data_IF_449435830021
#
_entry.id   IF_449435830021
#
_cell.length_a   1.000
_cell.length_b   1.000
_cell.length_c   1.000
_cell.angle_alpha   90.00
_cell.angle_beta   90.00
_cell.angle_gamma   90.00
#
_symmetry.space_group_name_H-M   'P 1'
#
loop_
_entity.id
_entity.type
_entity.pdbx_description
1 polymer ?
#
# COMPACT_ATOMS: atom_id res chain seq x y z
N UNK A 1 17.50 -12.91 9.08
CA UNK A 1 16.32 -12.18 8.50
C UNK A 1 15.69 -12.67 6.84
N UNK A 2 15.89 -13.37 6.17
CA UNK A 2 15.53 -13.38 5.00
C UNK A 2 14.10 -14.35 5.06
N UNK A 3 13.81 -14.99 6.05
CA UNK A 3 12.48 -15.65 5.90
C UNK A 3 11.24 -14.94 6.44
N UNK A 4 11.73 -13.75 7.40
CA UNK A 4 11.03 -12.80 7.66
C UNK A 4 10.58 -11.38 6.47
N UNK A 5 11.57 -11.07 6.28
CA UNK A 5 11.38 -10.34 4.95
C UNK A 5 10.67 -10.93 3.78
N UNK A 6 11.08 -12.17 3.57
CA UNK A 6 10.34 -12.82 2.37
C UNK A 6 8.85 -12.88 2.73
N UNK A 7 7.85 -13.46 4.14
CA UNK A 7 6.92 -13.50 4.29
C UNK A 7 6.34 -11.79 4.45
N UNK A 8 6.96 -10.95 4.96
CA UNK A 8 6.47 -9.46 4.88
C UNK A 8 6.00 -8.95 3.46
N UNK A 9 7.05 -9.22 3.23
CA UNK A 9 7.79 -8.95 1.42
C UNK A 9 6.16 -9.30 0.76
N UNK A 10 5.74 -11.05 0.76
CA UNK A 10 4.68 -11.08 0.33
C UNK A 10 3.58 -10.55 0.74
N UNK A 11 3.02 -10.45 2.10
CA UNK A 11 2.27 -10.07 2.76
C UNK A 11 1.82 -8.72 2.03
N UNK A 12 2.53 -8.03 2.23
CA UNK A 12 2.67 -6.23 1.57
C UNK A 12 2.15 -6.11 -0.43
N UNK A 13 2.98 -7.02 -0.85
CA UNK A 13 2.64 -7.63 -2.28
C UNK A 13 1.28 -7.23 -2.41
N UNK A 14 0.82 -8.71 -1.70
CA UNK A 14 -0.37 -9.27 -2.15
C UNK A 14 -1.49 -8.14 -1.19
N UNK A 15 -0.83 -7.49 -0.53
CA UNK A 15 -2.31 -6.55 0.43
C UNK A 15 -1.85 -5.27 -0.54
N UNK A 16 -1.21 -4.69 -0.88
CA UNK A 16 -0.99 -3.47 -2.06
C UNK A 16 -1.76 -3.87 -3.37
N UNK A 17 -1.58 -5.06 -3.96
CA UNK A 17 -1.72 -5.36 -5.55
C UNK A 17 -3.35 -5.45 -4.94
N UNK A 18 -4.03 -6.20 -3.79
CA UNK A 18 -5.47 -6.47 -3.60
C UNK A 18 -6.19 -5.54 -3.42
N UNK A 19 -5.55 -4.29 -2.71
CA UNK A 19 -6.14 -2.79 -2.62
C UNK A 19 -6.66 -2.23 -4.10
N UNK A 20 -5.34 -2.12 -4.73
CA UNK A 20 -5.20 -1.96 -6.62
C UNK A 20 -6.56 -2.89 -6.89
N UNK A 21 -6.67 -3.62 -6.87
CA UNK A 21 -7.36 -4.74 -7.61
C UNK A 21 -8.83 -4.40 -7.10
N UNK A 22 -9.18 -3.53 -5.93
CA UNK A 22 -10.67 -3.61 -5.58
C UNK A 22 -11.09 -2.00 -5.92
N UNK A 23 -9.81 -1.32 -6.07
CA UNK A 23 -9.88 0.20 -6.61
C UNK A 23 -10.15 0.09 -8.50
N UNK A 24 -9.93 -0.92 -9.04
CA UNK A 24 -10.22 -1.21 -10.66
C UNK A 24 -11.10 -1.76 -10.57
N UNK A 25 -11.60 -2.55 -9.97
CA UNK A 25 -13.00 -3.65 -9.87
C UNK A 25 -14.05 -2.63 -9.15
N UNK A 26 -13.77 -1.86 -8.75
CA UNK A 26 -14.99 -0.50 -9.00
C UNK A 26 -16.05 -0.76 -7.38
N UNK A 27 -15.23 -1.78 -6.47
CA UNK A 27 -15.94 -2.43 -5.60
C UNK A 27 -16.29 -1.15 -4.18
N UNK A 28 -17.82 -1.28 -3.92
CA UNK A 28 -18.36 -0.06 -3.99
C UNK A 28 -18.08 0.38 -2.78
N UNK A 29 -17.30 0.25 -1.43
CA UNK A 29 -17.29 0.21 -0.32
C UNK A 29 -16.25 0.82 -0.60
N UNK A 30 -15.27 0.94 -1.25
CA UNK A 30 -13.32 1.66 -1.90
C UNK A 30 -13.68 2.79 -2.20
N UNK A 31 -14.79 2.63 -3.73
CA UNK A 31 -15.27 3.66 -3.85
C UNK A 31 -15.75 4.94 -2.72
N UNK A 32 -16.47 4.48 -2.23
CA UNK A 32 -16.98 5.24 -0.91
C UNK A 32 -16.19 5.86 0.38
N UNK A 33 -15.54 5.07 0.40
CA UNK A 33 -13.97 5.36 1.02
C UNK A 33 -13.18 6.73 0.07
N UNK A 34 -12.85 6.63 -1.07
CA UNK A 34 -12.26 7.31 -2.03
C UNK A 34 -12.98 8.30 -2.27
N UNK A 35 -14.20 8.57 -2.55
CA UNK A 35 -15.04 9.19 -2.48
C UNK A 35 -15.22 10.17 -1.83
N UNK A 36 -15.20 9.84 -0.29
CA UNK A 36 -15.01 10.52 0.79
C UNK A 36 -14.32 11.19 1.86
N UNK A 37 -12.97 11.20 1.02
CA UNK A 37 -11.59 11.94 1.06
C UNK A 37 -11.37 12.41 -0.39
N UNK A 38 -12.18 12.85 -0.92
CA UNK A 38 -12.23 13.75 -2.12
C UNK A 38 -11.49 13.45 -3.68
N UNK A 39 -11.45 11.94 -3.08
CA UNK A 39 -10.52 11.28 -4.38
C UNK A 39 -11.41 11.17 -5.84
N UNK A 40 -11.28 11.97 -7.04
CA UNK A 40 -11.57 11.38 -8.21
C UNK A 40 -11.72 10.75 -8.82
N UNK A 41 -13.05 9.84 -9.70
CA UNK A 41 -13.17 8.49 -9.93
C UNK A 41 -11.72 8.50 -11.42
N UNK A 42 -11.23 9.31 -12.11
CA UNK A 42 -10.45 9.51 -12.69
C UNK A 42 -8.52 9.23 -12.25
N UNK A 43 -8.55 9.65 -10.78
CA UNK A 43 -7.57 9.32 -10.25
C UNK A 43 -7.67 7.81 -9.71
N UNK A 44 -8.65 7.14 -9.23
CA UNK A 44 -8.72 5.84 -9.13
C UNK A 44 -7.32 4.53 -9.86
N UNK A 45 -7.29 4.66 -11.02
CA UNK A 45 -6.70 3.87 -11.46
C UNK A 45 -5.31 4.62 -11.52
N UNK A 46 -4.61 5.60 -11.61
CA UNK A 46 -3.04 5.85 -11.02
C UNK A 46 -3.19 5.61 -9.60
N UNK A 47 -3.88 5.45 -9.31
CA UNK A 47 -3.20 5.20 -7.37
C UNK A 47 -3.42 3.45 -7.51
N UNK A 48 -4.20 2.81 -8.38
CA UNK A 48 -4.04 1.27 -7.72
C UNK A 48 -2.64 1.05 -8.92
N UNK A 49 -2.50 1.77 -10.27
CA UNK A 49 -1.33 1.38 -10.81
C UNK A 49 -0.35 1.62 -9.72
N UNK A 50 0.13 2.56 -9.26
CA UNK A 50 0.91 2.89 -8.25
C UNK A 50 1.44 2.14 -7.38
N UNK A 51 0.21 1.45 -6.46
CA UNK A 51 -0.08 0.12 -5.98
C UNK A 51 0.66 -1.00 -6.04
N UNK A 52 0.27 -1.05 -7.32
CA UNK A 52 0.53 -2.34 -8.47
C UNK A 52 2.36 -2.15 -8.57
N UNK A 53 2.54 -1.04 -8.81
CA UNK A 53 4.03 -1.04 -9.17
C UNK A 53 4.85 -1.43 -7.68
N UNK A 54 4.33 -0.48 -7.20
CA UNK A 54 5.06 -1.01 -5.51
C UNK A 54 5.09 -2.39 -5.27
N UNK A 55 3.81 -3.40 -5.30
CA UNK A 55 4.01 -4.82 -5.05
C UNK A 55 4.83 -5.47 -6.01
N UNK A 56 4.61 -5.04 -7.00
CA UNK A 56 5.67 -5.70 -8.31
C UNK A 56 7.10 -5.30 -7.80
N UNK A 57 7.20 -4.15 -7.37
CA UNK A 57 8.77 -3.60 -7.15
C UNK A 57 9.25 -4.46 -6.15
N UNK A 58 7.87 -4.81 -4.37
CA UNK A 58 8.49 -5.56 -3.45
C UNK A 58 8.83 -7.32 -4.09
N UNK A 59 8.06 -7.60 -5.16
CA UNK A 59 8.50 -8.87 -5.85
C UNK A 59 9.76 -8.94 -6.12
N UNK A 60 10.36 -8.18 -7.42
CA UNK A 60 11.16 -7.70 -8.08
C UNK A 60 12.73 -7.50 -7.73
N UNK A 61 12.42 -6.94 -6.13
CA UNK A 61 13.07 -6.56 -4.68
C UNK A 61 13.50 -7.81 -4.41
N UNK A 62 13.33 -9.08 -4.47
CA UNK A 62 13.95 -10.34 -4.53
C UNK A 62 15.27 -9.91 -4.71
N UNK A 63 15.04 -9.96 -6.04
CA UNK A 63 16.64 -10.11 -6.64
C UNK A 63 16.94 -9.30 -6.59
N UNK A 64 16.58 -7.39 -6.63
CA UNK A 64 17.27 -6.41 -6.73
C UNK A 64 16.87 -6.07 -5.62
N UNK A 65 17.96 -5.89 -4.19
CA UNK A 65 17.72 -5.06 -2.79
C UNK A 65 17.45 -3.54 -3.05
N UNK A 66 17.86 -2.92 -4.26
CA UNK A 66 17.77 -1.34 -4.28
C UNK A 66 16.49 -1.38 -4.32
N UNK A 67 15.88 -2.08 -5.48
CA UNK A 67 14.44 -1.86 -5.81
C UNK A 67 13.71 -2.21 -4.72
N UNK A 68 13.75 -3.52 -4.07
CA UNK A 68 12.96 -3.31 -2.86
C UNK A 68 12.47 -2.22 -1.91
N UNK A 69 13.96 -1.58 -1.50
CA UNK A 69 14.00 -0.67 -0.59
C UNK A 69 12.97 0.63 -0.96
N UNK A 70 13.39 0.59 -2.51
CA UNK A 70 12.46 1.83 -2.92
C UNK A 70 11.17 1.46 -3.22
N UNK A 71 10.48 0.63 -3.32
CA UNK A 71 9.56 0.06 -3.30
C UNK A 71 8.26 0.07 -2.35
N UNK A 72 9.40 -0.36 -0.88
CA UNK A 72 8.92 -0.59 0.10
C UNK A 72 8.61 0.97 0.96
N UNK A 73 9.76 1.89 0.64
CA UNK A 73 9.31 3.35 0.72
C UNK A 73 8.24 3.88 0.09
N UNK A 74 8.41 3.60 -0.93
CA UNK A 74 7.06 4.31 -1.99
C UNK A 74 5.10 3.94 -1.70
N UNK A 75 5.91 2.57 -1.08
CA UNK A 75 4.25 2.10 -0.19
C UNK A 75 4.01 2.92 1.15
N UNK A 76 4.68 2.85 1.82
CA UNK A 76 4.71 3.93 3.28
C UNK A 76 4.26 5.19 2.60
N UNK A 77 4.82 5.49 2.03
CA UNK A 77 4.66 7.34 1.36
C UNK A 77 2.95 6.93 0.76
N UNK A 78 2.89 6.70 0.20
CA UNK A 78 1.75 5.69 -0.14
C UNK A 78 0.28 6.15 0.59
N UNK A 79 0.32 5.28 1.20
CA UNK A 79 -0.08 4.67 2.81
C UNK A 79 -0.31 5.87 3.95
N UNK A 80 0.40 6.19 3.86
CA UNK A 80 0.87 7.33 5.15
C UNK A 80 -0.42 8.70 3.81
N UNK A 81 0.09 9.09 2.98
CA UNK A 81 -0.81 10.02 2.35
C UNK A 81 -2.52 9.43 2.58
N UNK A 82 -2.54 8.47 2.26
CA UNK A 82 -3.82 7.79 2.67
C UNK A 82 -4.31 8.10 4.09
N UNK A 83 -3.88 7.40 4.73
CA UNK A 83 -3.88 7.68 6.51
C UNK A 83 -4.53 9.27 6.49
N UNK A 84 -3.26 9.90 6.18
CA UNK A 84 -3.43 11.90 6.49
C UNK A 84 -4.75 12.33 5.97
N UNK A 85 -5.23 11.91 4.89
CA UNK A 85 -6.20 12.08 4.32
C UNK A 85 -7.84 12.01 5.33
N UNK A 86 -7.80 10.80 5.86
CA UNK A 86 -8.62 9.87 6.36
C UNK A 86 -8.57 10.59 7.84
N UNK A 87 -7.65 10.85 8.56
CA UNK A 87 -7.27 11.67 9.84
C UNK A 87 -7.68 12.99 9.52
N UNK A 88 -7.69 14.06 8.59
CA UNK A 88 -8.22 15.45 8.33
C UNK A 88 -9.78 15.22 8.15
N UNK A 89 -10.15 13.81 7.41
CA UNK A 89 -12.12 13.65 7.47
C UNK A 89 -12.32 13.36 8.47
N UNK A 90 -11.51 13.46 10.12
CA UNK A 90 -12.08 12.61 11.26
C UNK A 90 -12.71 10.74 11.14
N UNK A 91 -12.31 10.23 10.08
CA UNK A 91 -12.87 9.07 9.51
C UNK A 91 -12.50 7.99 10.93
N UNK A 92 -13.32 7.05 11.18
CA UNK A 92 -13.38 6.34 12.63
C UNK A 92 -12.38 4.89 11.81
N UNK A 93 -11.81 4.12 12.85
CA UNK A 93 -11.10 3.12 12.40
C UNK A 93 -11.41 2.03 11.05
N UNK A 94 -12.86 1.87 11.51
CA UNK A 94 -13.15 0.85 10.13
C UNK A 94 -13.12 1.71 8.88
N UNK A 95 -12.59 2.86 8.60
CA UNK A 95 -13.09 3.56 7.12
C UNK A 95 -11.21 3.28 6.52
N UNK A 96 -10.19 3.37 7.71
CA UNK A 96 -8.74 3.66 7.62
C UNK A 96 -8.20 2.46 7.96
N UNK A 97 -8.80 1.43 8.41
CA UNK A 97 -8.30 -0.12 8.98
C UNK A 97 -7.63 -0.45 8.03
N UNK A 98 -8.23 -0.61 7.02
CA UNK A 98 -7.35 -1.74 6.40
C UNK A 98 -6.31 -0.58 5.90
N UNK A 99 -5.80 0.40 4.86
CA UNK A 99 -4.81 1.46 4.98
C UNK A 99 -3.87 1.39 5.74
N UNK A 100 -4.11 1.52 6.75
CA UNK A 100 -3.27 1.37 8.29
C UNK A 100 -2.84 -0.18 8.66
N UNK A 101 -3.44 -1.27 8.28
CA UNK A 101 -2.87 -2.42 8.09
C UNK A 101 -1.31 -2.82 7.36
N UNK A 102 -2.00 -1.95 6.12
CA UNK A 102 -1.10 -2.08 5.02
C UNK A 102 0.16 -1.47 4.96
N UNK A 103 -0.42 -0.11 6.05
CA UNK A 103 0.88 0.71 6.18
C UNK A 103 2.47 0.01 7.01
N UNK A 104 1.27 -0.62 8.19
CA UNK A 104 2.42 -1.21 9.22
C UNK A 104 3.22 -2.22 8.70
N UNK A 105 2.79 -3.01 7.62
CA UNK A 105 3.24 -3.90 6.87
C UNK A 105 4.27 -3.80 6.30
N UNK A 106 4.12 -2.01 5.61
CA UNK A 106 5.16 -1.73 4.60
C UNK A 106 6.26 -0.87 5.66
N UNK A 107 5.89 -0.54 6.74
CA UNK A 107 7.18 -0.02 7.72
C UNK A 107 8.27 -1.16 7.91
N UNK A 108 7.49 -2.27 8.27
CA UNK A 108 8.07 -3.64 8.93
C UNK A 108 8.69 -3.95 7.76
N UNK A 109 8.62 -4.43 6.41
CA UNK A 109 9.23 -4.61 5.54
C UNK A 109 10.14 -3.42 5.09
N UNK A 110 9.75 -2.35 5.06
CA UNK A 110 11.58 -1.56 4.55
C UNK A 110 12.50 -1.57 6.00
N UNK A 111 12.19 -1.78 6.94
CA UNK A 111 12.81 -2.16 7.97
C UNK A 111 13.79 -3.42 7.72
N UNK A 112 13.29 -4.51 7.65
CA UNK A 112 13.88 -5.47 6.89
C UNK A 112 14.60 -5.56 5.88
N UNK A 113 14.31 -4.28 4.94
CA UNK A 113 14.86 -4.21 3.76
C UNK A 113 16.19 -3.63 4.18
N UNK A 114 16.03 -2.64 4.84
CA UNK A 114 17.41 -1.84 5.04
C UNK A 114 18.49 -2.93 6.15
N UNK A 115 17.82 -4.06 6.45
CA UNK A 115 19.23 -4.81 7.50
C UNK A 115 19.27 -6.02 6.59
N UNK A 116 19.01 -5.81 5.35
CA UNK A 116 19.33 -7.12 4.51
C UNK A 116 20.65 -7.32 4.39
#
# INVERSE_FOLDING_TARGET
>A
MKIALDIFGALLAFAAIGSAVSKLKKVPDVLAAMASVGVKPHQIPVLAYLEIAGGLGIIVGIWIPALGVLSAICLVLYFAGALLTHFKKKHGPADFGAALGIFIIALITTYLQIQR
#
